data_IF_137894246071
#
_entry.id   IF_137894246071
#
_cell.length_a   1.000
_cell.length_b   1.000
_cell.length_c   1.000
_cell.angle_alpha   90.00
_cell.angle_beta   90.00
_cell.angle_gamma   90.00
#
_symmetry.space_group_name_H-M   'P 1'
#
loop_
_entity.id
_entity.type
_entity.pdbx_description
1 polymer ?
#
# COMPACT_ATOMS: atom_id res chain seq x y z
N UNK A 1 -20.88 -2.19 -2.37
CA UNK A 1 -20.31 -3.58 -1.65
C UNK A 1 -20.32 -3.66 -0.33
N UNK A 2 -20.69 -4.80 0.00
CA UNK A 2 -21.12 -5.26 1.41
C UNK A 2 -19.69 -5.72 1.52
N UNK A 3 -19.59 -6.19 3.34
CA UNK A 3 -18.33 -6.85 4.06
C UNK A 3 -17.92 -8.10 3.53
N UNK A 4 -18.26 -9.16 2.99
CA UNK A 4 -18.86 -10.48 2.49
C UNK A 4 -18.22 -10.31 1.20
N UNK A 5 -18.98 -9.11 0.35
CA UNK A 5 -18.02 -8.93 -0.98
C UNK A 5 -16.94 -8.70 -1.13
N UNK A 6 -16.61 -7.49 0.13
CA UNK A 6 -15.31 -6.93 -0.03
C UNK A 6 -14.09 -8.44 0.08
N UNK A 7 -14.04 -9.10 0.80
CA UNK A 7 -13.87 -10.28 1.37
C UNK A 7 -13.75 -11.69 0.15
N UNK A 8 -14.43 -11.50 -1.23
CA UNK A 8 -15.05 -12.11 -1.81
C UNK A 8 -14.28 -11.83 -3.02
N UNK A 9 -14.18 -10.38 -3.37
CA UNK A 9 -14.05 -9.64 -4.21
C UNK A 9 -12.14 -9.94 -5.13
N UNK A 10 -12.45 -10.30 -5.97
CA UNK A 10 -10.68 -9.85 -7.08
C UNK A 10 -10.60 -8.73 -8.11
N UNK A 11 -11.46 -8.11 -7.70
CA UNK A 11 -11.60 -6.99 -8.74
C UNK A 11 -10.76 -5.73 -8.19
N UNK A 12 -9.57 -5.28 -8.40
CA UNK A 12 -8.85 -4.49 -7.64
C UNK A 12 -9.73 -2.72 -8.22
N UNK A 13 -10.07 -2.68 -9.06
CA UNK A 13 -10.98 -1.51 -9.37
C UNK A 13 -12.25 -1.46 -9.02
N UNK A 14 -12.84 -2.32 -8.46
CA UNK A 14 -14.19 -2.13 -7.79
C UNK A 14 -13.85 -2.26 -6.37
N UNK A 15 -12.59 -2.67 -5.64
CA UNK A 15 -12.11 -2.30 -4.72
C UNK A 15 -11.86 -0.96 -4.24
N UNK A 16 -11.22 -0.50 -5.26
CA UNK A 16 -10.57 0.56 -5.26
C UNK A 16 -11.59 1.68 -4.98
N UNK A 17 -12.87 1.69 -5.93
CA UNK A 17 -14.31 2.44 -5.89
C UNK A 17 -14.62 2.98 -4.35
N UNK A 18 -14.76 1.59 -3.58
CA UNK A 18 -15.23 1.28 -2.39
C UNK A 18 -14.43 2.03 -1.46
N UNK A 19 -12.99 2.58 -1.77
CA UNK A 19 -12.05 3.29 -0.63
C UNK A 19 -11.84 4.51 -0.94
N UNK A 20 -12.48 4.70 -2.41
CA UNK A 20 -12.38 6.56 -3.24
C UNK A 20 -12.27 7.45 -1.84
N UNK A 21 -11.69 8.16 -1.95
CA UNK A 21 -12.30 9.33 -0.84
C UNK A 21 -11.65 8.90 0.60
N UNK A 22 -11.22 7.92 1.48
CA UNK A 22 -10.56 7.67 2.54
C UNK A 22 -9.19 6.57 2.36
N UNK A 23 -8.85 7.53 1.30
CA UNK A 23 -7.04 6.96 1.07
C UNK A 23 -5.98 7.91 0.88
N UNK A 24 -5.33 8.18 1.94
CA UNK A 24 -3.98 8.78 1.76
C UNK A 24 -3.15 8.56 0.38
N UNK A 25 -2.65 9.59 -0.03
CA UNK A 25 -1.72 9.05 -1.75
C UNK A 25 -0.46 8.57 -1.12
N UNK A 26 -0.24 8.55 0.34
CA UNK A 26 0.68 7.45 1.34
C UNK A 26 0.54 5.78 0.73
N UNK A 27 -0.85 5.57 1.54
CA UNK A 27 -1.45 4.15 1.02
C UNK A 27 -1.34 3.84 -0.24
N UNK A 28 -2.37 4.66 -1.54
CA UNK A 28 -1.80 4.32 -2.82
C UNK A 28 -0.77 4.55 -3.31
N UNK A 29 0.55 5.22 -3.00
CA UNK A 29 1.60 4.88 -3.45
C UNK A 29 2.21 3.01 -2.97
N UNK A 30 2.03 2.88 -1.94
CA UNK A 30 2.45 1.52 -1.31
C UNK A 30 1.64 0.50 -1.94
N UNK A 31 0.29 0.81 -2.74
CA UNK A 31 -0.48 -0.36 -3.38
C UNK A 31 0.59 -0.60 -4.35
N UNK A 32 0.34 0.80 -5.44
CA UNK A 32 1.16 0.74 -6.62
C UNK A 32 2.78 0.09 -6.44
N UNK A 33 3.44 0.45 -5.77
CA UNK A 33 5.13 0.20 -5.22
C UNK A 33 4.66 -1.71 -5.23
N UNK A 34 3.67 -2.25 -3.96
CA UNK A 34 3.16 -3.43 -4.04
C UNK A 34 3.67 -4.40 -5.25
N UNK A 35 2.16 -3.77 -6.00
CA UNK A 35 2.08 -4.58 -7.33
C UNK A 35 3.30 -4.36 -7.87
N UNK A 36 4.45 -3.56 -8.00
CA UNK A 36 5.55 -3.65 -8.85
C UNK A 36 6.41 -4.08 -8.22
N UNK A 37 6.66 -4.67 -7.06
CA UNK A 37 7.58 -5.81 -6.16
C UNK A 37 7.01 -7.14 -6.52
N UNK A 38 5.64 -7.16 -7.24
CA UNK A 38 5.38 -8.59 -7.27
C UNK A 38 5.98 -9.20 -8.28
N UNK A 39 6.09 -8.18 -9.19
CA UNK A 39 6.30 -8.75 -10.98
C UNK A 39 7.89 -8.51 -10.79
N UNK A 40 8.67 -8.05 -9.87
CA UNK A 40 10.33 -7.58 -9.74
C UNK A 40 11.12 -8.55 -11.37
N UNK A 41 10.72 -9.83 -11.19
CA UNK A 41 11.12 -10.93 -11.61
C UNK A 41 10.88 -10.40 -13.39
N UNK A 42 9.99 -9.89 -13.80
CA UNK A 42 9.81 -9.19 -15.07
C UNK A 42 10.04 -7.35 -15.44
N UNK A 43 10.19 -7.29 -14.51
CA UNK A 43 10.89 -5.20 -14.45
C UNK A 43 12.22 -5.63 -13.96
N UNK A 44 13.28 -6.06 -15.18
CA UNK A 44 14.46 -6.07 -15.71
C UNK A 44 14.84 -4.68 -15.32
N UNK A 45 14.35 -3.95 -16.40
CA UNK A 45 15.06 -2.19 -16.66
C UNK A 45 15.44 -1.64 -14.92
N UNK A 46 16.61 -1.48 -14.89
CA UNK A 46 17.28 -0.31 -14.44
C UNK A 46 16.14 0.92 -13.88
N UNK A 47 15.71 1.78 -15.12
CA UNK A 47 15.30 3.05 -14.66
C UNK A 47 14.17 2.51 -13.97
N UNK A 48 13.05 1.54 -14.19
CA UNK A 48 11.77 1.21 -13.69
C UNK A 48 12.31 0.89 -11.95
N UNK A 49 13.19 0.07 -12.30
CA UNK A 49 13.50 -0.65 -10.62
C UNK A 49 13.68 0.57 -9.84
N UNK A 50 14.61 1.59 -10.10
CA UNK A 50 14.96 2.76 -9.43
C UNK A 50 13.60 3.74 -9.24
N UNK A 51 13.01 3.64 -10.19
CA UNK A 51 11.87 4.72 -9.79
C UNK A 51 10.82 3.84 -8.72
N UNK A 52 10.78 2.72 -8.59
CA UNK A 52 9.70 1.78 -7.38
C UNK A 52 10.75 2.26 -6.27
N UNK A 53 12.23 2.18 -6.31
CA UNK A 53 12.55 2.33 -5.00
C UNK A 53 12.31 4.25 -4.59
N UNK A 54 12.34 4.68 -5.55
CA UNK A 54 12.39 6.45 -4.75
C UNK A 54 10.97 6.40 -4.41
N UNK A 55 9.34 5.55 -5.48
CA UNK A 55 8.64 5.79 -4.83
C UNK A 55 8.20 5.29 -3.64
N UNK A 56 8.65 4.29 -3.13
CA UNK A 56 8.49 3.32 -1.76
C UNK A 56 9.50 4.33 -0.69
N UNK A 57 10.81 5.35 -1.15
CA UNK A 57 11.21 5.94 0.09
C UNK A 57 10.33 7.17 0.07
N UNK A 58 9.99 7.60 -0.78
CA UNK A 58 8.56 8.64 -0.39
C UNK A 58 7.33 8.44 0.02
N UNK A 59 6.98 7.53 -0.06
CA UNK A 59 5.67 7.02 0.65
C UNK A 59 6.50 6.91 2.57
N UNK A 60 7.59 6.62 2.70
CA UNK A 60 8.24 6.67 3.68
C UNK A 60 8.36 7.82 4.44
N UNK A 61 8.83 8.47 3.32
CA UNK A 61 8.91 10.52 3.79
C UNK A 61 10.69 10.60 3.64
N UNK A 62 10.93 9.69 3.08
CA UNK A 62 12.60 9.25 2.75
C UNK A 62 12.86 9.49 1.86
N UNK A 63 12.56 10.35 0.85
CA UNK A 63 12.68 10.87 -0.36
C UNK A 63 11.19 11.94 -0.44
N UNK A 64 11.92 13.29 -1.46
CA UNK A 64 11.51 14.51 -2.24
C UNK A 64 10.44 14.11 -3.12
N UNK A 65 9.56 14.97 -3.33
CA UNK A 65 8.64 15.25 -4.22
C UNK A 65 8.98 15.31 -5.88
N UNK A 66 10.61 16.15 -5.69
CA UNK A 66 11.50 16.53 -6.70
C UNK A 66 11.97 14.94 -7.66
N UNK A 67 12.19 14.28 -6.41
CA UNK A 67 12.75 12.84 -6.75
C UNK A 67 11.88 11.95 -7.09
N UNK A 68 10.99 12.01 -7.04
CA UNK A 68 9.54 11.51 -7.65
C UNK A 68 9.59 11.53 -8.65
N UNK A 69 9.22 13.20 -8.89
CA UNK A 69 9.10 13.05 -10.25
C UNK A 69 9.91 13.42 -11.05
N UNK A 70 11.25 12.74 -10.98
CA UNK A 70 12.48 12.56 -11.31
C UNK A 70 12.86 10.99 -12.48
N UNK A 71 12.27 10.38 -11.14
CA UNK A 71 12.09 8.91 -11.38
C UNK A 71 11.39 8.81 -12.57
N UNK A 72 9.99 9.00 -12.07
CA UNK A 72 9.04 9.01 -12.90
C UNK A 72 8.97 9.54 -14.75
N UNK A 73 9.74 10.61 -14.80
CA UNK A 73 10.22 11.02 -15.95
C UNK A 73 11.07 10.46 -16.76
N UNK A 74 12.02 9.82 -15.74
CA UNK A 74 13.09 8.72 -16.74
C UNK A 74 12.37 7.76 -16.54
N UNK A 75 11.57 7.09 -16.19
CA UNK A 75 10.87 5.78 -16.37
C UNK A 75 10.34 6.04 -17.73
N UNK A 76 9.15 7.27 -17.64
CA UNK A 76 8.43 7.64 -19.11
C UNK A 76 9.17 7.76 -20.24
N UNK A 77 10.48 8.15 -20.23
CA UNK A 77 11.53 8.14 -20.98
C UNK A 77 11.91 6.64 -21.87
N UNK A 78 12.03 6.27 -20.86
CA UNK A 78 12.50 4.53 -21.50
C UNK A 78 11.33 3.86 -22.32
N UNK A 79 10.00 4.45 -21.95
CA UNK A 79 9.10 3.30 -22.70
C UNK A 79 8.32 4.49 -24.02
N UNK A 80 9.12 5.26 -24.33
CA UNK A 80 8.70 6.44 -25.28
C UNK A 80 8.79 5.71 -27.16
N UNK A 81 9.60 4.44 -26.81
CA UNK A 81 9.33 3.97 -28.16
C UNK A 81 8.00 2.84 -28.62
N UNK A 82 7.33 3.79 -29.32
CA UNK A 82 5.88 3.25 -29.42
C UNK A 82 6.05 2.26 -30.97
N UNK A 83 6.15 0.54 -30.61
CA UNK A 83 6.53 -0.07 -31.58
C UNK A 83 5.21 -1.13 -31.46
N UNK A 84 4.44 -1.19 -32.59
CA UNK A 84 2.82 -1.90 -32.46
C UNK A 84 3.42 -3.55 -33.10
N UNK A 85 4.85 -4.00 -33.37
CA UNK A 85 5.39 -5.34 -33.75
C UNK A 85 5.91 -5.98 -31.89
N UNK A 86 5.90 -5.63 -30.84
CA UNK A 86 6.69 -6.11 -30.03
C UNK A 86 6.46 -7.71 -29.72
N UNK A 87 7.13 -8.46 -29.13
CA UNK A 87 6.47 -9.40 -29.11
C UNK A 87 6.09 -9.74 -27.52
N UNK A 88 5.51 -10.94 -27.27
CA UNK A 88 5.30 -10.79 -25.63
C UNK A 88 5.65 -10.32 -24.51
N UNK A 89 6.55 -10.58 -24.62
CA UNK A 89 7.96 -10.59 -23.45
C UNK A 89 8.39 -9.06 -23.60
N UNK A 90 8.78 -8.38 -24.72
CA UNK A 90 8.97 -6.98 -24.94
C UNK A 90 7.60 -6.17 -24.20
N UNK A 91 6.64 -6.52 -24.93
CA UNK A 91 5.28 -6.38 -24.50
C UNK A 91 5.07 -5.74 -22.93
N UNK A 92 5.22 -7.24 -22.37
CA UNK A 92 5.71 -7.75 -20.61
C UNK A 92 6.28 -6.72 -19.75
N UNK A 93 7.76 -6.34 -20.40
CA UNK A 93 8.70 -6.15 -20.36
C UNK A 93 8.50 -4.10 -19.85
N UNK A 94 7.87 -3.71 -21.32
CA UNK A 94 6.84 -2.29 -21.05
C UNK A 94 6.23 -2.30 -19.58
N UNK A 95 4.95 -3.00 -20.11
CA UNK A 95 4.02 -2.64 -19.04
C UNK A 95 4.61 -2.63 -17.97
N UNK A 96 5.84 -3.41 -17.51
CA UNK A 96 6.39 -3.54 -16.38
C UNK A 96 7.17 -2.29 -16.06
N UNK A 97 7.39 -1.47 -16.54
CA UNK A 97 7.97 0.10 -16.55
C UNK A 97 7.50 0.93 -16.55
N UNK A 98 5.77 0.77 -17.54
CA UNK A 98 4.47 1.48 -16.98
C UNK A 98 4.35 1.63 -16.06
N UNK A 99 4.24 0.56 -14.97
CA UNK A 99 3.74 0.16 -14.26
C UNK A 99 4.61 1.34 -12.76
N UNK A 100 5.81 0.76 -12.60
CA UNK A 100 6.81 1.35 -12.22
C UNK A 100 6.75 3.40 -12.27
N UNK A 101 6.85 3.78 -13.40
CA UNK A 101 6.39 4.89 -13.83
C UNK A 101 5.29 5.59 -13.23
N UNK A 102 4.33 4.93 -13.20
CA UNK A 102 3.22 5.24 -12.69
C UNK A 102 3.34 5.43 -10.79
N UNK A 103 3.68 4.25 -10.17
CA UNK A 103 3.89 3.98 -8.99
C UNK A 103 4.75 5.43 -8.71
N UNK A 104 5.63 5.86 -9.31
CA UNK A 104 6.43 6.55 -9.05
C UNK A 104 5.75 8.27 -9.38
N UNK A 105 4.44 8.49 -10.28
CA UNK A 105 3.92 9.46 -10.61
C UNK A 105 3.18 10.32 -9.23
N UNK A 106 2.78 11.38 -9.08
CA UNK A 106 2.26 12.68 -8.98
C UNK A 106 1.20 12.61 -8.24
N UNK A 107 0.13 12.44 -9.46
CA UNK A 107 -1.14 12.08 -9.33
C UNK A 107 -1.56 10.76 -9.32
N UNK A 108 -2.23 10.41 -8.73
CA UNK A 108 -2.11 8.80 -8.37
C UNK A 108 -3.30 8.40 -9.51
N UNK A 109 -2.22 7.43 -10.41
CA UNK A 109 -2.82 6.55 -11.12
C UNK A 109 -2.69 4.99 -10.62
N UNK A 110 -2.96 4.86 -9.83
CA UNK A 110 -3.18 3.81 -8.99
C UNK A 110 -3.45 2.44 -9.36
N UNK A 111 -5.05 2.55 -9.97
CA UNK A 111 -5.63 1.45 -10.98
C UNK A 111 -4.83 0.97 -12.08
N UNK A 112 -4.44 2.48 -12.74
CA UNK A 112 -3.67 2.30 -14.16
C UNK A 112 -2.00 1.29 -13.42
N UNK A 113 -1.52 1.70 -12.75
CA UNK A 113 -0.17 1.23 -12.47
C UNK A 113 -0.54 -0.57 -11.83
N UNK A 114 -1.82 -0.97 -11.41
CA UNK A 114 -2.37 -1.96 -10.80
C UNK A 114 -2.47 -3.00 -12.06
N UNK A 115 -2.98 -2.77 -13.14
CA UNK A 115 -3.55 -2.92 -14.56
C UNK A 115 -2.35 -3.24 -15.25
N UNK A 116 -1.37 -2.79 -15.31
CA UNK A 116 0.02 -2.90 -15.94
C UNK A 116 0.81 -3.50 -15.45
N UNK A 117 0.93 -3.84 -14.15
CA UNK A 117 1.31 -4.89 -13.22
C UNK A 117 0.94 -6.25 -13.67
N UNK A 118 -0.69 -6.40 -13.65
CA UNK A 118 -1.46 -7.42 -14.22
C UNK A 118 -1.35 -7.94 -15.61
N UNK A 119 -0.89 -6.95 -16.27
CA UNK A 119 -0.47 -7.30 -18.20
C UNK A 119 1.24 -7.57 -18.01
N UNK A 120 2.20 -7.17 -17.10
CA UNK A 120 3.24 -7.72 -17.12
C UNK A 120 4.02 -9.13 -16.85
N UNK A 121 2.74 -9.52 -15.63
CA UNK A 121 2.85 -10.65 -15.21
C UNK A 121 2.62 -11.94 -16.46
N UNK A 122 2.98 -13.28 -16.00
CA UNK A 122 2.94 -14.46 -16.88
C UNK A 122 1.26 -14.78 -16.76
N UNK A 123 0.74 -14.82 -15.51
CA UNK A 123 -0.76 -14.68 -15.25
C UNK A 123 -1.36 -13.51 -15.29
N UNK A 124 -2.01 -13.08 -15.45
CA UNK A 124 -2.81 -12.05 -15.14
C UNK A 124 -4.14 -12.47 -14.33
N UNK A 125 -4.45 -13.23 -14.48
CA UNK A 125 -4.88 -13.47 -13.44
C UNK A 125 -5.10 -13.99 -11.67
N UNK A 126 -3.61 -14.60 -11.80
CA UNK A 126 -3.21 -14.53 -10.63
C UNK A 126 -3.14 -13.38 -9.89
N UNK A 127 -2.09 -13.00 -10.92
CA UNK A 127 -1.54 -11.56 -10.20
C UNK A 127 -2.56 -10.72 -9.60
N UNK A 128 -4.19 -10.40 -10.10
CA UNK A 128 -5.04 -9.12 -9.74
C UNK A 128 -5.72 -10.24 -9.10
N UNK A 129 -5.46 -11.25 -8.31
CA UNK A 129 -5.77 -12.30 -7.56
C UNK A 129 -5.27 -11.81 -6.45
N UNK A 130 -3.76 -11.97 -6.27
CA UNK A 130 -2.86 -11.31 -5.15
C UNK A 130 -2.71 -9.74 -5.03
N UNK A 131 -3.09 -9.04 -5.68
CA UNK A 131 -3.25 -7.75 -6.03
C UNK A 131 -4.19 -7.26 -4.90
N UNK A 132 -5.49 -7.70 -4.87
CA UNK A 132 -6.86 -7.75 -3.88
C UNK A 132 -6.65 -8.60 -2.68
N UNK A 133 -5.48 -9.33 -2.54
CA UNK A 133 -5.15 -9.27 -0.68
C UNK A 133 -4.04 -8.36 -0.75
N UNK A 134 -2.76 -7.91 -1.49
CA UNK A 134 -2.08 -6.43 -1.06
C UNK A 134 -2.96 -5.59 -0.72
N UNK A 135 -4.42 -5.16 -1.40
CA UNK A 135 -5.10 -4.23 -1.10
C UNK A 135 -5.92 -4.27 -0.03
N UNK A 136 -6.07 -5.02 0.76
CA UNK A 136 -6.97 -5.82 1.43
C UNK A 136 -6.02 -5.72 2.62
N UNK A 137 -4.15 -6.27 2.92
CA UNK A 137 -3.55 -5.71 3.39
C UNK A 137 -2.99 -4.04 4.15
N UNK A 138 -3.04 -3.82 2.98
CA UNK A 138 -3.14 -2.15 3.03
C UNK A 138 -4.22 -1.30 3.40
N UNK A 139 -5.93 -1.59 3.01
CA UNK A 139 -6.72 -0.66 2.96
C UNK A 139 -7.45 -1.55 4.47
N UNK A 140 -7.21 -2.35 4.91
CA UNK A 140 -7.67 -3.33 5.65
C UNK A 140 -9.32 -3.65 5.51
N UNK A 141 -9.85 -3.31 6.01
CA UNK A 141 -11.42 -3.55 6.42
C UNK A 141 -12.31 -1.80 6.16
N UNK A 142 -12.58 -1.52 4.79
CA UNK A 142 -13.45 -0.26 5.02
C UNK A 142 -14.82 -0.29 5.57
N UNK A 143 -14.87 -1.09 5.82
CA UNK A 143 -16.46 -1.41 6.66
C UNK A 143 -16.58 -1.48 8.31
N UNK A 144 -14.95 -1.34 8.91
CA UNK A 144 -14.57 -1.29 9.86
C UNK A 144 -13.81 -0.48 10.45
N UNK A 145 -14.32 0.61 10.58
CA UNK A 145 -13.31 1.54 11.04
C UNK A 145 -12.99 1.55 12.28
N UNK A 146 -11.75 1.15 12.57
CA UNK A 146 -11.23 1.28 14.11
C UNK A 146 -10.21 2.33 14.34
N UNK A 147 -11.12 3.01 14.97
CA UNK A 147 -11.51 4.65 15.54
C UNK A 147 -10.13 4.21 16.70
N UNK A 148 -8.75 4.35 16.21
CA UNK A 148 -7.44 4.49 17.07
C UNK A 148 -7.82 5.67 18.23
N UNK A 149 -7.98 5.85 19.45
CA UNK A 149 -8.60 6.60 20.18
C UNK A 149 -6.89 7.20 20.84
N UNK A 150 -7.00 8.62 20.71
CA UNK A 150 -5.43 9.47 20.90
C UNK A 150 -5.05 9.11 21.98
N UNK A 151 -5.88 8.36 23.11
CA UNK A 151 -5.28 8.20 24.39
C UNK A 151 -4.57 6.99 24.42
N UNK A 152 -4.77 5.90 23.15
CA UNK A 152 -3.97 4.89 23.08
C UNK A 152 -2.59 5.04 22.94
N UNK A 153 -2.15 6.08 22.17
CA UNK A 153 -1.00 6.74 21.52
C UNK A 153 0.04 6.93 22.22
N UNK A 154 0.31 6.82 23.46
CA UNK A 154 1.10 7.08 24.34
C UNK A 154 2.61 7.43 23.25
N UNK A 155 3.65 8.23 24.31
CA UNK A 155 4.83 7.51 24.00
C UNK A 155 5.58 6.32 24.02
N UNK A 156 5.17 5.78 24.76
CA UNK A 156 5.86 4.31 25.01
C UNK A 156 5.08 3.43 24.10
N UNK A 157 3.55 3.45 23.99
CA UNK A 157 3.41 2.38 22.63
C UNK A 157 3.48 3.25 21.15
N UNK A 158 4.14 4.28 21.34
CA UNK A 158 4.53 4.83 19.61
C UNK A 158 5.97 4.57 19.54
N UNK A 159 7.08 4.46 20.56
CA UNK A 159 8.10 4.14 20.77
C UNK A 159 8.42 2.25 20.70
N UNK A 160 7.32 1.75 21.45
CA UNK A 160 7.61 0.26 20.86
C UNK A 160 7.30 -0.13 19.18
N UNK A 161 6.07 0.52 19.11
CA UNK A 161 5.67 0.39 17.67
C UNK A 161 6.97 1.01 16.59
N UNK A 162 7.36 1.69 16.64
CA UNK A 162 8.74 2.14 15.98
C UNK A 162 9.90 1.37 16.02
N UNK A 163 10.09 1.15 17.16
CA UNK A 163 11.56 0.11 17.43
C UNK A 163 11.11 -1.00 16.29
N UNK A 164 9.71 -1.69 16.83
CA UNK A 164 9.28 -3.11 16.82
C UNK A 164 9.98 -3.21 14.97
N UNK A 165 9.17 -2.04 14.54
CA UNK A 165 9.03 -1.85 13.16
C UNK A 165 10.49 -1.02 12.86
N UNK A 166 11.71 -0.57 13.25
CA UNK A 166 12.72 -0.28 12.67
C UNK A 166 13.50 -1.71 12.65
N UNK A 167 13.11 -2.54 13.95
CA UNK A 167 14.13 -3.88 13.87
C UNK A 167 13.74 -4.85 13.15
N UNK A 168 12.32 -4.62 12.65
CA UNK A 168 11.37 -6.09 12.19
C UNK A 168 11.32 -6.76 13.19
N UNK A 169 11.17 -6.98 14.35
CA UNK A 169 11.38 -7.82 15.66
C UNK A 169 9.18 -7.80 15.70
N UNK A 170 8.86 -8.49 15.13
CA UNK A 170 7.08 -8.64 15.46
C UNK A 170 7.04 -9.45 16.09
N UNK A 171 8.05 -10.41 16.69
CA UNK A 171 7.93 -11.30 17.92
C UNK A 171 7.69 -10.00 19.35
N UNK A 172 8.11 -8.94 19.39
CA UNK A 172 7.79 -7.99 20.18
C UNK A 172 6.63 -7.38 20.26
N UNK A 173 5.25 -7.71 19.11
CA UNK A 173 4.11 -7.23 19.56
C UNK A 173 3.19 -7.06 20.49
N UNK A 174 3.59 -8.57 21.29
CA UNK A 174 2.48 -8.59 22.57
C UNK A 174 2.65 -7.77 23.31
N UNK A 175 3.93 -6.91 23.33
CA UNK A 175 4.10 -6.18 24.39
C UNK A 175 3.84 -4.66 24.23
N UNK A 176 4.01 -4.04 22.72
CA UNK A 176 3.02 -3.55 22.43
C UNK A 176 1.58 -3.25 22.57
N UNK A 177 0.79 -4.85 22.55
CA UNK A 177 -0.64 -4.81 22.96
C UNK A 177 -0.97 -4.31 24.56
N UNK A 178 0.48 -4.79 25.48
CA UNK A 178 0.09 -4.40 26.66
C UNK A 178 0.41 -3.08 27.18
N UNK A 179 1.04 -2.44 26.81
CA UNK A 179 1.59 -1.23 26.68
C UNK A 179 -0.04 -0.34 25.91
N UNK A 180 -0.53 -0.46 25.11
CA UNK A 180 -1.56 0.24 25.02
C UNK A 180 -2.76 -0.22 25.61
N UNK A 181 -2.69 -1.61 25.92
CA UNK A 181 -3.96 -1.92 27.34
C UNK A 181 -3.63 -0.89 28.56
N UNK A 182 -2.35 -0.56 28.72
CA UNK A 182 -2.24 0.29 30.24
C UNK A 182 -2.45 1.42 29.67
N UNK A 183 -2.44 1.65 28.92
CA UNK A 183 -2.93 3.58 28.00
C UNK A 183 -4.63 3.10 27.96
N UNK A 184 -5.50 2.28 28.07
CA UNK A 184 -6.58 2.33 28.27
C UNK A 184 -7.20 1.82 27.01
N UNK A 185 -6.54 1.10 26.18
CA UNK A 185 -7.28 0.14 24.81
C UNK A 185 -8.00 -0.86 25.25
N UNK A 186 -8.94 -1.15 25.54
CA UNK A 186 -10.75 -2.32 25.27
C UNK A 186 -10.43 -2.67 23.87
N UNK A 187 -9.73 -2.30 23.24
CA UNK A 187 -10.62 -3.12 21.36
C UNK A 187 -10.09 -4.49 21.60
N UNK A 188 -10.51 -5.35 21.69
CA UNK A 188 -10.47 -6.84 21.62
C UNK A 188 -10.01 -7.10 20.29
N UNK A 189 -10.03 -6.60 19.45
CA UNK A 189 -9.57 -6.63 17.69
C UNK A 189 -8.43 -6.13 17.76
N UNK A 190 -8.01 -5.56 18.14
CA UNK A 190 -6.48 -4.49 18.03
C UNK A 190 -5.33 -5.33 19.15
N UNK A 191 -6.29 -5.63 20.25
CA UNK A 191 -5.50 -6.42 21.29
C UNK A 191 -5.08 -7.89 21.29
N UNK A 192 -6.11 -8.49 19.84
CA UNK A 192 -5.94 -9.86 20.05
C UNK A 192 -4.88 -9.88 18.96
N UNK A 193 -4.85 -8.52 17.71
CA UNK A 193 -4.30 -8.82 16.70
C UNK A 193 -2.86 -8.88 17.09
N UNK A 194 -2.28 -7.59 18.31
CA UNK A 194 -0.96 -7.19 18.57
C UNK A 194 -0.18 -8.63 19.55
N UNK A 195 -1.05 -9.55 20.02
CA UNK A 195 -0.99 -10.21 20.75
C UNK A 195 -0.47 -11.71 19.96
N UNK A 196 -0.92 -11.71 18.44
CA UNK A 196 -0.53 -13.17 17.84
C UNK A 196 -1.73 -13.93 17.78
N UNK A 197 -3.04 -13.63 18.63
CA UNK A 197 -4.15 -14.93 18.68
C UNK A 197 -4.50 -14.58 17.37
N UNK A 198 -3.74 -14.66 15.97
CA UNK A 198 -5.09 -14.24 14.53
C UNK A 198 -5.65 -15.21 13.98
N UNK A 199 -6.80 -15.74 15.10
CA UNK A 199 -8.24 -15.93 14.66
C UNK A 199 -8.78 -14.66 14.72
N UNK A 200 -8.76 -13.57 14.40
CA UNK A 200 -10.09 -13.04 13.93
C UNK A 200 -10.47 -13.52 12.42
N UNK A 201 -11.60 -13.68 12.76
CA UNK A 201 -12.70 -14.20 11.78
C UNK A 201 -12.83 -14.01 10.12
N UNK A 202 -11.93 -14.48 9.61
CA UNK A 202 -11.29 -14.58 7.99
C UNK A 202 -10.04 -14.95 7.86
N UNK A 203 -10.12 -16.53 7.35
CA UNK A 203 -9.35 -16.84 6.49
C UNK A 203 -7.53 -16.64 6.92
N UNK A 204 -6.71 -18.20 6.90
CA UNK A 204 -5.45 -17.97 7.14
C UNK A 204 -4.77 -17.58 5.80
N UNK A 205 -3.56 -16.71 5.59
CA UNK A 205 -2.79 -16.70 4.86
C UNK A 205 -1.30 -15.78 5.18
N UNK A 206 -0.90 -16.32 5.86
CA UNK A 206 1.18 -15.86 5.90
C UNK A 206 1.79 -14.66 5.65
N UNK A 207 2.07 -13.85 6.23
CA UNK A 207 3.35 -13.27 6.83
C UNK A 207 3.54 -12.81 5.74
N UNK A 208 3.07 -11.46 5.12
CA UNK A 208 4.03 -10.63 4.45
C UNK A 208 2.76 -9.70 4.24
N UNK A 209 3.34 -8.44 5.27
CA UNK A 209 3.08 -7.02 4.94
C UNK A 209 3.15 -6.36 6.42
N UNK A 210 3.98 -6.07 6.96
CA UNK A 210 3.93 -4.95 7.95
C UNK A 210 4.91 -3.79 7.69
N UNK A 211 4.38 -3.09 6.30
CA UNK A 211 5.68 -1.90 5.88
C UNK A 211 4.27 -0.84 6.19
N UNK A 212 4.54 0.04 7.43
CA UNK A 212 3.33 1.08 7.74
C UNK A 212 3.78 2.11 8.93
N UNK A 213 5.04 2.97 8.52
CA UNK A 213 5.45 3.73 9.56
C UNK A 213 4.56 5.17 9.42
N UNK A 214 3.79 5.76 10.43
CA UNK A 214 3.05 7.04 10.47
C UNK A 214 2.09 7.31 9.53
N UNK A 215 0.60 6.82 9.80
CA UNK A 215 -0.34 7.57 9.70
C UNK A 215 -0.27 8.90 10.76
N UNK A 216 0.49 9.81 10.30
CA UNK A 216 0.47 10.96 11.19
C UNK A 216 -1.06 11.68 10.80
N UNK A 217 -1.78 11.79 12.49
CA UNK A 217 -2.92 12.79 12.44
C UNK A 217 -2.53 14.13 12.21
N UNK A 218 -3.30 14.22 10.70
CA UNK A 218 -3.94 15.30 10.01
C UNK A 218 -4.70 15.47 10.22
N UNK A 219 -5.45 16.26 11.35
CA UNK A 219 -6.76 16.88 11.15
C UNK A 219 -7.25 16.85 9.91
N UNK A 220 -8.35 16.68 9.69
CA UNK A 220 -9.29 17.35 8.28
C UNK A 220 -10.05 18.45 9.14
N UNK A 221 -9.34 19.52 9.73
CA UNK A 221 -10.02 21.02 9.16
C UNK A 221 -10.50 21.22 8.09
N UNK A 222 -11.60 20.56 7.27
CA UNK A 222 -12.61 21.52 6.00
C UNK A 222 -12.65 22.94 6.48
N UNK A 223 -12.18 23.79 5.50
CA UNK A 223 -12.63 24.96 5.52
C UNK A 223 -14.07 25.50 5.43
N UNK A 224 -15.02 26.21 6.50
CA UNK A 224 -16.16 26.60 6.09
C UNK A 224 -16.29 27.20 5.13
N UNK A 225 -16.89 27.81 4.36
CA UNK A 225 -16.83 28.54 3.46
C UNK A 225 -17.70 29.24 4.25
N UNK A 226 -17.44 30.84 4.33
CA UNK A 226 -17.73 31.70 4.36
C UNK A 226 -18.26 32.79 3.37
N UNK A 227 -19.49 32.31 2.86
CA UNK A 227 -20.34 33.42 2.04
C UNK A 227 -20.41 34.62 2.56
N UNK A 228 -20.19 35.54 2.26
CA UNK A 228 -20.66 37.03 1.96
C UNK A 228 -20.43 37.66 0.78
#
# INVERSE_FOLDING_TARGET
>A
MTEAQWWACKDVATMLKVIRGRTSDRKRRLFSVGCCRRIWGVLTDPVGRHAVDIAERHADGNATGKELTAASRAAALATADYDPMKSGDEYRAEQAVTAAMNAAAKVGQTLYAAECCAEAAVDGGIERAAQSRLLRDIFGNPFRLVTFDSAWLTPTAVGLAEGIYADRAFDRMPILADAMQDAGCEDVDVLSHCRGDGRTSAGAGSSTAFSRKGDSFQGDSAPRATND
#
